data_IF_737625474525
#
_entry.id   IF_737625474525
#
_cell.length_a   1.000
_cell.length_b   1.000
_cell.length_c   1.000
_cell.angle_alpha   90.00
_cell.angle_beta   90.00
_cell.angle_gamma   90.00
#
_symmetry.space_group_name_H-M   'P 1'
#
loop_
_entity.id
_entity.type
_entity.pdbx_description
1 polymer ?
#
# COMPACT_ATOMS: atom_id res chain seq x y z
N UNK A 1 4.92 -28.26 14.71
CA UNK A 1 4.37 -29.03 13.35
C UNK A 1 3.40 -28.33 12.79
N UNK A 2 2.80 -27.49 13.26
CA UNK A 2 1.95 -26.58 12.54
C UNK A 2 3.16 -25.75 11.26
N UNK A 3 3.94 -25.06 11.26
CA UNK A 3 5.01 -24.53 10.77
C UNK A 3 5.14 -25.58 9.23
N UNK A 4 5.54 -26.80 9.65
CA UNK A 4 5.64 -27.81 8.39
C UNK A 4 4.39 -28.01 7.70
N UNK A 5 3.69 -28.14 8.42
CA UNK A 5 2.06 -28.04 7.31
C UNK A 5 2.12 -26.65 6.55
N UNK A 6 1.93 -25.56 7.34
CA UNK A 6 1.71 -24.53 6.39
C UNK A 6 2.77 -24.13 5.06
N UNK A 7 4.17 -24.33 5.55
CA UNK A 7 5.53 -24.62 4.47
C UNK A 7 5.01 -25.13 3.14
N UNK A 8 4.39 -26.85 3.71
CA UNK A 8 4.22 -27.57 2.77
C UNK A 8 2.99 -27.24 1.52
N UNK A 9 2.03 -26.10 2.39
CA UNK A 9 1.07 -25.77 1.58
C UNK A 9 1.10 -24.73 0.71
N UNK A 10 1.86 -23.73 1.24
CA UNK A 10 2.66 -23.00 0.43
C UNK A 10 3.51 -23.39 -0.35
N UNK A 11 4.37 -24.51 -0.26
CA UNK A 11 5.10 -25.46 -1.11
C UNK A 11 4.31 -25.44 -2.05
N UNK A 12 2.84 -26.27 -2.17
CA UNK A 12 1.91 -26.81 -3.10
C UNK A 12 1.86 -25.41 -4.22
N UNK A 13 1.20 -24.28 -3.26
CA UNK A 13 0.72 -23.26 -4.14
C UNK A 13 1.73 -22.73 -4.81
N UNK A 14 2.89 -22.41 -4.75
CA UNK A 14 4.25 -21.95 -5.29
C UNK A 14 4.30 -22.72 -6.65
N UNK A 15 4.69 -24.20 -5.96
CA UNK A 15 4.68 -24.86 -7.62
C UNK A 15 3.63 -25.32 -8.62
N UNK A 16 2.35 -25.25 -7.88
CA UNK A 16 0.94 -25.40 -8.55
C UNK A 16 1.14 -23.35 -9.48
N UNK A 17 1.80 -22.51 -9.01
CA UNK A 17 2.11 -21.47 -10.09
C UNK A 17 2.91 -21.38 -10.76
N UNK A 18 4.46 -21.80 -10.50
CA UNK A 18 5.42 -21.81 -11.25
C UNK A 18 5.58 -23.05 -12.59
N UNK A 19 4.38 -23.64 -12.40
CA UNK A 19 4.17 -24.29 -14.23
C UNK A 19 4.33 -23.27 -14.80
N UNK A 20 3.30 -21.65 -14.93
CA UNK A 20 3.46 -21.06 -16.04
C UNK A 20 4.52 -20.04 -15.79
N UNK A 21 5.48 -20.26 -16.51
CA UNK A 21 6.74 -18.80 -17.03
C UNK A 21 5.46 -17.75 -17.75
N UNK A 22 5.09 -17.03 -16.63
CA UNK A 22 4.75 -15.68 -16.88
C UNK A 22 4.86 -14.87 -15.83
N UNK A 23 4.91 -13.13 -15.64
CA UNK A 23 4.46 -12.58 -14.36
C UNK A 23 2.87 -12.89 -14.00
N UNK A 24 2.35 -13.36 -13.07
CA UNK A 24 1.35 -13.43 -12.63
C UNK A 24 1.19 -12.04 -11.95
N UNK A 25 -0.67 -11.97 -12.53
CA UNK A 25 -1.40 -10.78 -12.64
C UNK A 25 -2.13 -10.62 -10.61
N UNK A 26 -2.29 -9.49 -10.36
CA UNK A 26 -2.76 -8.75 -8.82
C UNK A 26 -3.76 -9.78 -8.78
N UNK A 27 -4.99 -10.28 -9.49
CA UNK A 27 -6.06 -11.11 -8.92
C UNK A 27 -5.55 -12.34 -8.96
N UNK A 28 -4.37 -12.88 -9.80
CA UNK A 28 -4.28 -14.54 -9.27
C UNK A 28 -3.88 -14.51 -8.53
N UNK A 29 -3.17 -13.99 -7.87
CA UNK A 29 -2.37 -13.92 -6.51
C UNK A 29 -2.87 -13.75 -5.04
N UNK A 30 -4.11 -12.56 -5.25
CA UNK A 30 -4.83 -11.78 -4.07
C UNK A 30 -5.93 -11.68 -4.37
N UNK A 31 -6.67 -12.78 -4.87
CA UNK A 31 -8.01 -12.83 -4.75
C UNK A 31 -8.88 -13.40 -3.69
N UNK A 32 -8.38 -14.02 -2.89
CA UNK A 32 -8.74 -14.44 -1.37
C UNK A 32 -8.27 -13.36 -0.87
N UNK A 33 -7.28 -12.41 -0.23
CA UNK A 33 -6.96 -11.52 0.02
C UNK A 33 -8.32 -10.36 -0.22
N UNK A 34 -8.27 -10.26 -1.56
CA UNK A 34 -9.47 -9.15 -1.43
C UNK A 34 -10.87 -9.41 -0.79
N UNK A 35 -11.16 -10.75 -1.19
CA UNK A 35 -12.30 -11.03 -0.24
C UNK A 35 -12.58 -11.05 1.16
N UNK A 36 -11.23 -11.36 1.79
CA UNK A 36 -11.36 -11.25 3.18
C UNK A 36 -11.12 -10.02 3.62
N UNK A 37 -10.51 -9.07 2.90
CA UNK A 37 -10.02 -7.54 3.60
C UNK A 37 -11.45 -6.52 2.66
N UNK A 38 -12.68 -7.08 2.30
CA UNK A 38 -13.90 -6.69 1.54
C UNK A 38 -13.97 -5.51 0.60
N UNK A 39 -12.36 -5.64 -0.04
CA UNK A 39 -11.72 -4.74 -1.49
C UNK A 39 -13.24 -4.74 -1.78
N UNK A 40 -14.03 -3.82 -2.66
CA UNK A 40 -14.71 -3.89 -3.23
C UNK A 40 -14.90 -4.41 -4.85
N UNK A 41 -15.70 -5.24 -4.97
CA UNK A 41 -15.95 -5.91 -6.66
C UNK A 41 -16.24 -4.89 -7.57
N UNK A 42 -16.49 -4.06 -7.49
CA UNK A 42 -16.58 -2.50 -8.49
C UNK A 42 -15.36 -2.25 -8.79
N UNK A 43 -14.39 -1.89 -7.69
CA UNK A 43 -13.18 -1.28 -7.87
C UNK A 43 -12.48 -2.23 -8.68
N UNK A 44 -12.37 -3.60 -8.05
CA UNK A 44 -11.74 -4.78 -8.96
C UNK A 44 -11.86 -4.87 -10.05
N UNK A 45 -13.48 -4.86 -10.52
CA UNK A 45 -13.47 -4.99 -11.81
C UNK A 45 -13.43 -4.01 -12.77
N UNK A 46 -12.82 -2.56 -12.25
CA UNK A 46 -12.26 -1.75 -12.55
C UNK A 46 -10.59 -1.61 -13.22
N UNK A 47 -10.03 -2.07 -12.22
CA UNK A 47 -8.34 -2.31 -12.17
C UNK A 47 -8.19 -3.67 -12.33
N UNK A 48 -8.99 -4.78 -12.85
CA UNK A 48 -8.70 -5.91 -13.00
C UNK A 48 -9.16 -6.47 -14.94
N UNK A 49 -10.39 -5.46 -14.79
CA UNK A 49 -11.09 -6.24 -16.15
C UNK A 49 -10.86 -5.45 -17.26
N UNK A 50 -10.89 -4.20 -16.95
CA UNK A 50 -11.50 -3.17 -17.71
C UNK A 50 -9.35 -2.66 -18.28
N UNK A 51 -9.53 -2.68 -19.95
CA UNK A 51 -8.50 -1.96 -20.21
C UNK A 51 -8.19 -0.30 -19.89
N UNK A 52 -7.71 -0.01 -18.88
CA UNK A 52 -7.52 1.84 -18.71
C UNK A 52 -5.74 2.00 -18.92
N UNK A 53 -5.71 3.25 -20.05
CA UNK A 53 -4.79 3.57 -20.08
C UNK A 53 -3.77 4.01 -18.87
N UNK A 54 -2.20 3.54 -18.84
CA UNK A 54 -1.64 3.60 -17.78
C UNK A 54 -1.09 2.69 -16.56
N UNK A 55 -2.53 1.35 -16.95
CA UNK A 55 -2.40 0.63 -15.74
C UNK A 55 -2.11 -0.64 -15.84
N UNK A 56 -1.51 -1.32 -15.32
CA UNK A 56 -1.01 -2.66 -15.24
C UNK A 56 -1.38 -3.62 -14.39
N UNK A 57 -1.93 -4.76 -14.66
CA UNK A 57 -2.24 -5.92 -13.73
C UNK A 57 -1.28 -6.71 -13.25
N UNK A 58 0.23 -6.77 -13.35
CA UNK A 58 1.24 -7.56 -13.50
C UNK A 58 1.71 -7.43 -12.29
N UNK A 59 2.29 -8.18 -11.49
CA UNK A 59 3.41 -7.82 -10.40
C UNK A 59 4.91 -8.26 -11.00
N UNK A 60 5.46 -7.10 -10.85
CA UNK A 60 6.62 -7.49 -11.25
C UNK A 60 7.99 -6.48 -10.16
N UNK A 61 7.43 -6.06 -9.43
CA UNK A 61 7.94 -4.76 -8.02
C UNK A 61 7.66 -5.80 -6.56
N UNK A 62 8.55 -6.26 -6.38
CA UNK A 62 7.94 -6.61 -4.73
C UNK A 62 7.87 -5.31 -3.93
N UNK A 63 6.97 -5.31 -2.68
CA UNK A 63 6.96 -4.43 -1.98
C UNK A 63 6.13 -5.21 -0.72
N UNK A 64 6.77 -4.04 0.90
CA UNK A 64 6.09 -4.54 1.93
C UNK A 64 5.04 -5.25 2.47
N UNK A 65 4.56 -5.80 3.65
CA UNK A 65 3.43 -6.67 3.77
C UNK A 65 2.20 -5.69 3.84
N UNK A 66 2.81 -4.36 4.38
CA UNK A 66 1.90 -3.82 4.53
C UNK A 66 1.10 -2.79 3.42
N UNK A 67 1.43 -3.02 2.41
CA UNK A 67 1.31 -3.03 0.83
C UNK A 67 0.60 -4.00 0.40
N UNK A 68 -0.82 -4.08 0.38
CA UNK A 68 -1.84 -5.22 -0.29
C UNK A 68 -2.17 -4.11 -1.88
N UNK A 69 -1.43 -5.24 -2.97
CA UNK A 69 -1.33 -4.01 -4.27
C UNK A 69 -2.53 -4.17 -4.51
N UNK A 70 -2.88 -3.34 -5.29
CA UNK A 70 -4.73 -3.20 -6.29
C UNK A 70 -4.07 -3.32 -7.11
N UNK A 71 -3.02 -2.10 -7.93
CA UNK A 71 -2.90 -2.16 -9.31
C UNK A 71 -1.79 -1.31 -9.76
N UNK A 72 -0.40 -1.73 -10.93
CA UNK A 72 0.20 -0.80 -10.73
C UNK A 72 -0.25 -0.32 -11.82
N UNK A 73 0.87 0.94 -11.97
CA UNK A 73 0.42 1.72 -13.22
C UNK A 73 2.03 1.85 -14.08
N UNK A 74 1.45 2.22 -15.21
CA UNK A 74 2.91 2.26 -16.36
C UNK A 74 3.99 3.03 -15.89
N UNK A 75 4.14 3.55 -15.16
CA UNK A 75 5.02 4.49 -14.31
C UNK A 75 5.90 3.88 -12.95
N UNK A 76 5.20 2.32 -12.60
CA UNK A 76 5.95 1.70 -11.83
C UNK A 76 5.59 1.64 -10.40
N UNK A 77 4.70 3.04 -10.32
CA UNK A 77 4.22 2.84 -8.89
C UNK A 77 2.95 2.14 -8.88
N UNK A 78 3.01 1.61 -7.51
CA UNK A 78 1.84 0.38 -7.10
C UNK A 78 1.03 1.23 -6.04
N UNK A 79 -0.01 1.04 -6.48
CA UNK A 79 -1.31 1.46 -6.07
C UNK A 79 -1.71 0.15 -4.96
N UNK A 80 -1.57 0.17 -3.45
CA UNK A 80 -2.19 -0.37 -2.67
C UNK A 80 -3.01 -0.04 -1.29
N UNK A 81 -3.66 -0.87 -0.85
CA UNK A 81 -4.31 -0.79 0.40
C UNK A 81 -3.27 -0.81 1.40
N UNK A 82 -2.89 -0.15 1.75
CA UNK A 82 -1.58 0.43 3.29
C UNK A 82 -2.47 0.06 4.38
N UNK A 83 -2.23 -1.53 5.54
CA UNK A 83 -2.54 -1.55 6.42
C UNK A 83 -1.67 -1.90 7.37
N UNK A 84 -1.72 -1.53 8.79
CA UNK A 84 -0.91 -1.79 9.61
C UNK A 84 -1.88 -3.01 10.92
N UNK A 85 -1.55 -3.49 11.01
CA UNK A 85 -1.54 -4.91 11.76
C UNK A 85 -1.00 -4.61 13.21
N UNK A 86 -2.02 -4.89 14.25
CA UNK A 86 -1.18 -4.90 15.56
C UNK A 86 -1.12 -3.24 15.84
N UNK A 87 -1.47 -2.16 15.41
CA UNK A 87 -1.60 -0.89 15.15
C UNK A 87 -2.86 -0.44 15.57
N UNK A 88 -3.28 0.46 16.09
CA UNK A 88 -4.43 1.32 16.10
C UNK A 88 -4.81 2.66 14.96
N UNK A 89 -4.08 1.74 13.43
CA UNK A 89 -4.57 2.75 12.56
C UNK A 89 -5.43 2.24 11.68
N UNK A 90 -6.41 3.48 11.16
CA UNK A 90 -7.04 3.03 9.70
C UNK A 90 -6.09 2.63 8.86
N UNK A 91 -6.78 1.66 7.87
CA UNK A 91 -6.09 1.49 6.73
C UNK A 91 -6.33 2.11 5.81
N UNK A 92 -5.39 2.73 5.05
CA UNK A 92 -5.71 3.97 3.59
C UNK A 92 -5.17 3.38 2.18
N UNK A 93 -5.24 4.03 1.21
CA UNK A 93 -4.71 3.69 0.27
C UNK A 93 -3.46 4.75 0.06
N UNK A 94 -2.69 4.25 -0.25
CA UNK A 94 -1.09 4.44 -0.69
C UNK A 94 -0.66 4.41 -2.23
N UNK A 95 0.03 5.22 -2.80
CA UNK A 95 0.82 4.87 -3.64
C UNK A 95 2.31 4.70 -3.10
N UNK A 96 3.08 3.33 -3.19
CA UNK A 96 3.86 3.02 -2.74
C UNK A 96 4.66 2.65 -4.40
N UNK A 97 6.26 4.11 -3.99
CA UNK A 97 7.15 3.64 -5.19
C UNK A 97 8.27 3.14 -4.66
N UNK A 98 8.49 2.01 -5.52
CA UNK A 98 9.32 1.00 -5.05
C UNK A 98 10.83 1.25 -5.14
N UNK A 99 11.15 1.79 -6.38
CA UNK A 99 12.76 2.29 -7.04
C UNK A 99 12.65 3.47 -5.45
N UNK A 100 11.56 4.21 -4.99
CA UNK A 100 12.17 5.41 -4.30
C UNK A 100 12.44 4.50 -2.84
N UNK A 101 11.53 3.49 -2.56
CA UNK A 101 10.78 2.83 -1.31
C UNK A 101 10.61 3.85 -0.12
N UNK A 102 9.48 4.33 -0.98
CA UNK A 102 8.05 5.54 -0.25
C UNK A 102 7.04 4.95 -0.74
N UNK A 103 6.08 5.53 0.37
CA UNK A 103 4.69 5.65 0.38
C UNK A 103 3.86 6.81 0.79
N UNK A 104 2.89 7.21 -0.40
CA UNK A 104 2.15 8.49 0.25
C UNK A 104 0.81 8.05 0.55
N UNK A 105 -0.22 8.39 1.59
CA UNK A 105 -1.53 8.54 1.48
C UNK A 105 -2.43 9.15 0.18
N UNK A 106 -2.61 8.38 -0.51
CA UNK A 106 -3.49 9.04 -1.96
C UNK A 106 -4.65 9.11 -1.61
N UNK A 107 -5.62 8.06 -0.41
CA UNK A 107 -6.99 8.36 -0.41
C UNK A 107 -7.20 7.32 0.96
N UNK A 108 -8.29 7.97 1.97
CA UNK A 108 -8.90 7.33 3.37
C UNK A 108 -9.40 6.26 2.65
N UNK A 109 -9.86 6.10 2.36
CA UNK A 109 -11.36 5.01 1.23
C UNK A 109 -11.01 4.75 0.06
N UNK A 110 -11.74 3.55 -0.28
CA UNK A 110 -12.13 3.38 -1.68
C UNK A 110 -13.09 4.27 -2.20
N UNK A 111 -13.93 4.72 -1.65
CA UNK A 111 -15.14 6.27 -1.92
C UNK A 111 -13.97 6.77 -2.76
N UNK A 112 -13.51 7.27 -2.09
CA UNK A 112 -12.49 8.73 -2.39
C UNK A 112 -11.69 8.23 -3.65
N UNK A 113 -11.07 6.75 -3.68
CA UNK A 113 -10.06 6.25 -4.46
C UNK A 113 -11.31 6.05 -6.29
N UNK A 114 -12.02 5.24 -6.17
CA UNK A 114 -12.95 5.87 -6.93
C UNK A 114 -12.97 7.28 -7.83
N UNK A 115 -13.28 8.04 -6.60
CA UNK A 115 -12.79 9.30 -7.80
C UNK A 115 -11.51 9.96 -8.20
N UNK A 116 -10.58 9.52 -7.48
CA UNK A 116 -9.28 10.11 -7.85
C UNK A 116 -9.18 9.08 -9.10
N UNK A 117 -9.45 7.81 -9.38
CA UNK A 117 -9.29 7.18 -10.48
C UNK A 117 -10.17 7.56 -11.69
N UNK A 118 -11.50 7.96 -11.18
CA UNK A 118 -12.06 8.53 -12.76
C UNK A 118 -11.28 10.22 -12.85
N UNK A 119 -10.64 10.69 -12.31
CA UNK A 119 -9.37 11.62 -12.22
C UNK A 119 -8.79 11.76 -13.00
N UNK A 120 -8.34 10.63 -12.74
CA UNK A 120 -6.86 10.38 -13.71
C UNK A 120 -7.45 10.02 -14.47
N UNK A 121 -8.33 8.95 -15.31
CA UNK A 121 -8.60 8.48 -16.36
C UNK A 121 -9.23 9.94 -17.03
N UNK A 122 -9.61 10.95 -16.81
CA UNK A 122 -10.29 12.32 -17.45
C UNK A 122 -9.28 13.19 -18.04
N UNK A 123 -7.45 12.82 -17.12
CA UNK A 123 -6.60 13.05 -17.29
C UNK A 123 -6.30 12.72 -18.82
N UNK A 124 -5.89 11.14 -18.60
CA UNK A 124 -5.71 10.65 -20.19
C UNK A 124 -6.16 10.56 -20.92
N UNK A 125 -7.72 11.24 -20.89
CA UNK A 125 -8.55 10.86 -22.29
C UNK A 125 -8.34 12.30 -22.58
N UNK A 126 -8.04 13.09 -21.76
CA UNK A 126 -8.30 14.53 -21.58
C UNK A 126 -9.85 15.19 -22.17
N UNK A 127 -10.98 14.14 -22.22
CA UNK A 127 -12.06 14.61 -21.96
C UNK A 127 -12.95 13.38 -21.32
N UNK A 128 -14.62 14.23 -21.35
CA UNK A 128 -15.49 13.23 -20.72
C UNK A 128 -15.78 12.64 -21.87
N UNK A 129 -15.34 11.28 -22.10
CA UNK A 129 -15.76 9.84 -22.94
C UNK A 129 -17.13 9.02 -22.45
N UNK A 130 -17.42 8.07 -23.43
CA UNK A 130 -18.17 7.18 -23.11
C UNK A 130 -17.81 6.27 -22.17
N UNK A 131 -16.17 6.17 -22.26
CA UNK A 131 -15.28 5.38 -21.40
C UNK A 131 -15.37 5.53 -19.54
N UNK A 132 -14.94 7.41 -19.44
CA UNK A 132 -15.00 7.37 -18.53
C UNK A 132 -16.17 7.54 -17.53
N UNK A 133 -17.43 7.10 -18.50
CA UNK A 133 -18.86 7.03 -18.12
C UNK A 133 -19.17 5.97 -17.70
N UNK A 134 -18.62 4.81 -18.90
CA UNK A 134 -18.54 3.49 -18.18
C UNK A 134 -18.48 3.16 -16.89
N UNK A 135 -17.09 3.62 -16.52
CA UNK A 135 -15.84 3.43 -15.53
C UNK A 135 -16.99 3.95 -14.11
N UNK A 136 -17.15 5.17 -14.54
CA UNK A 136 -18.12 6.05 -13.31
C UNK A 136 -19.26 5.17 -12.85
N UNK A 137 -20.20 4.60 -13.59
CA UNK A 137 -21.38 4.09 -13.72
C UNK A 137 -20.37 2.49 -12.77
N UNK A 138 -19.81 1.65 -13.36
CA UNK A 138 -18.85 0.27 -12.97
C UNK A 138 -18.76 0.74 -11.15
N UNK A 139 -18.23 1.91 -11.07
CA UNK A 139 -17.67 2.40 -9.33
C UNK A 139 -18.79 3.16 -8.83
N UNK A 140 -19.92 3.20 -9.17
CA UNK A 140 -21.34 3.64 -8.52
C UNK A 140 -21.33 5.19 -8.42
N UNK A 141 -20.49 5.42 -9.09
CA UNK A 141 -20.80 7.30 -9.01
C UNK A 141 -21.70 7.91 -10.11
N UNK A 142 -22.67 8.78 -9.25
CA UNK A 142 -23.47 9.10 -9.74
C UNK A 142 -23.54 10.71 -10.05
N UNK A 143 -22.49 11.34 -9.55
CA UNK A 143 -22.16 12.85 -9.65
C UNK A 143 -20.94 13.19 -10.54
N UNK A 144 -20.63 12.36 -11.63
CA UNK A 144 -20.25 12.35 -12.38
C UNK A 144 -19.63 13.78 -13.39
N UNK A 145 -20.47 14.59 -13.39
CA UNK A 145 -20.53 15.70 -14.11
C UNK A 145 -20.23 17.09 -13.32
N UNK A 146 -20.08 16.59 -11.38
CA UNK A 146 -19.25 17.86 -11.33
C UNK A 146 -18.23 17.04 -10.58
N UNK A 147 -17.50 16.00 -10.29
CA UNK A 147 -15.98 15.28 -10.70
C UNK A 147 -15.60 15.95 -12.12
N UNK A 148 -15.99 16.17 -13.50
CA UNK A 148 -15.63 16.24 -14.73
C UNK A 148 -15.66 17.98 -14.26
N UNK A 149 -16.40 18.98 -13.83
CA UNK A 149 -16.60 20.42 -13.43
C UNK A 149 -14.94 20.43 -12.52
N UNK A 150 -15.25 19.98 -11.61
CA UNK A 150 -13.06 19.59 -10.74
C UNK A 150 -12.13 19.62 -11.82
N UNK A 151 -12.37 18.47 -12.71
CA UNK A 151 -11.22 18.60 -13.48
C UNK A 151 -11.21 19.19 -14.27
N UNK A 152 -12.40 19.80 -15.14
CA UNK A 152 -12.06 21.23 -16.09
C UNK A 152 -11.06 22.12 -15.31
N UNK A 153 -11.42 22.85 -14.09
CA UNK A 153 -11.77 23.61 -13.09
C UNK A 153 -10.15 23.64 -12.99
N UNK A 154 -9.49 22.10 -12.47
CA UNK A 154 -8.61 21.61 -11.48
C UNK A 154 -7.02 21.13 -11.97
N UNK A 155 -7.26 20.02 -12.98
CA UNK A 155 -7.10 18.94 -13.97
C UNK A 155 -6.98 17.73 -12.75
N UNK A 156 -5.54 17.01 -12.60
CA UNK A 156 -5.49 16.14 -11.80
C UNK A 156 -5.23 16.12 -10.12
N UNK A 157 -4.92 17.23 -10.35
CA UNK A 157 -4.89 17.85 -8.53
C UNK A 157 -6.05 17.32 -7.30
N UNK A 158 -5.52 16.63 -6.53
CA UNK A 158 -6.34 15.74 -5.44
C UNK A 158 -7.19 16.93 -4.53
N UNK A 159 -6.62 17.62 -4.55
CA UNK A 159 -6.23 19.29 -3.65
C UNK A 159 -7.81 20.17 -3.62
N UNK A 160 -8.70 19.43 -5.28
CA UNK A 160 -9.62 20.35 -5.68
C UNK A 160 -10.75 19.37 -5.21
N UNK A 161 -10.71 18.74 -4.74
CA UNK A 161 -11.90 17.65 -4.23
C UNK A 161 -11.85 18.25 -3.02
N UNK A 162 -10.88 19.13 -2.10
CA UNK A 162 -11.15 19.45 -1.19
C UNK A 162 -12.80 20.04 -0.37
N UNK A 163 -13.45 19.94 -1.36
CA UNK A 163 -15.05 20.52 -0.88
C UNK A 163 -16.26 19.43 -1.01
N UNK A 164 -15.52 18.67 -2.01
CA UNK A 164 -16.49 17.33 -2.37
C UNK A 164 -16.78 16.81 -1.18
N UNK A 165 -18.43 16.17 -1.58
CA UNK A 165 -18.86 15.88 0.11
C UNK A 165 -18.11 14.48 0.05
N UNK A 166 -17.45 13.29 -0.76
CA UNK A 166 -16.77 12.56 -0.16
C UNK A 166 -15.43 12.67 0.43
N UNK A 167 -15.08 13.73 0.24
CA UNK A 167 -13.79 14.51 0.70
C UNK A 167 -13.64 15.06 2.12
N UNK A 168 -14.84 16.32 2.03
CA UNK A 168 -14.83 17.70 3.19
C UNK A 168 -14.48 16.88 4.47
N UNK A 169 -15.02 15.87 4.75
CA UNK A 169 -14.55 15.41 6.57
C UNK A 169 -14.04 14.55 6.66
N UNK A 170 -13.50 13.97 5.48
CA UNK A 170 -11.48 13.20 6.15
C UNK A 170 -10.87 13.24 4.77
N UNK A 171 -9.94 14.29 4.74
CA UNK A 171 -9.19 14.74 3.89
C UNK A 171 -7.95 13.54 3.74
N UNK A 172 -7.44 12.85 2.89
CA UNK A 172 -6.16 11.81 2.44
C UNK A 172 -5.22 13.10 2.44
N UNK A 173 -3.56 12.68 2.86
CA UNK A 173 -2.74 13.52 2.88
C UNK A 173 -2.69 14.23 1.15
N UNK A 174 -3.29 13.49 -0.19
CA UNK A 174 -2.71 13.71 -1.61
C UNK A 174 -3.37 15.09 -1.01
N UNK A 175 -4.75 15.37 -0.68
CA UNK A 175 -5.33 16.89 -0.67
C UNK A 175 -4.56 17.85 0.03
N UNK A 176 -3.29 17.79 0.58
CA UNK A 176 -2.47 18.85 1.36
C UNK A 176 -1.70 18.66 0.46
N UNK A 177 -1.05 20.16 -0.08
CA UNK A 177 0.11 20.37 -1.02
C UNK A 177 1.34 20.05 0.12
N UNK A 178 2.01 21.45 0.65
CA UNK A 178 2.89 20.99 1.20
C UNK A 178 2.72 21.32 2.86
N UNK A 179 1.61 22.00 3.05
CA UNK A 179 1.56 22.40 4.45
C UNK A 179 0.58 21.33 5.22
N UNK A 180 1.11 19.89 5.94
CA UNK A 180 0.54 19.14 6.38
C UNK A 180 -0.10 19.08 8.18
N UNK A 181 0.29 20.93 8.28
CA UNK A 181 -0.07 20.94 9.55
C UNK A 181 -1.86 20.96 9.90
N UNK A 182 -2.55 20.86 9.18
CA UNK A 182 -3.89 20.85 9.50
C UNK A 182 -4.63 18.88 8.95
N UNK A 183 -3.51 18.35 8.68
CA UNK A 183 -3.76 16.95 8.49
C UNK A 183 -3.84 16.07 9.27
N UNK A 184 -4.77 15.19 9.76
CA UNK A 184 -5.68 14.92 11.16
C UNK A 184 -5.91 13.35 10.31
N UNK A 185 -5.48 12.80 10.29
CA UNK A 185 -5.45 11.01 10.10
C UNK A 185 -3.78 10.54 9.88
N UNK A 186 -3.84 9.23 10.02
CA UNK A 186 -3.14 8.25 10.78
C UNK A 186 -1.91 8.14 10.12
N UNK A 187 -1.46 8.23 8.86
CA UNK A 187 -0.25 8.31 7.60
C UNK A 187 0.45 9.43 8.13
N UNK A 188 1.83 9.30 8.75
CA UNK A 188 2.58 10.07 9.07
C UNK A 188 3.16 10.78 8.12
N UNK A 189 3.29 12.22 9.41
CA UNK A 189 3.84 14.37 8.79
C UNK A 189 5.21 14.14 8.80
N UNK A 190 6.03 14.68 8.26
CA UNK A 190 7.51 15.45 8.87
C UNK A 190 7.25 15.95 10.20
N UNK A 191 6.03 16.16 10.80
CA UNK A 191 6.24 16.46 12.52
C UNK A 191 6.11 15.26 13.31
N UNK A 192 6.30 14.35 12.80
CA UNK A 192 5.79 12.84 14.11
C UNK A 192 6.73 13.48 15.31
N UNK A 193 5.93 13.17 16.54
CA UNK A 193 6.19 12.81 17.56
C UNK A 193 6.76 11.66 17.79
N UNK A 194 7.74 10.95 19.12
CA UNK A 194 7.90 10.19 19.23
C UNK A 194 7.06 8.86 19.39
N UNK A 195 5.78 9.21 19.77
CA UNK A 195 4.43 8.13 19.42
C UNK A 195 4.06 7.96 18.50
N UNK A 196 4.40 9.10 17.42
CA UNK A 196 4.17 8.47 15.41
C UNK A 196 4.95 7.55 15.07
N UNK A 197 6.15 7.49 15.68
CA UNK A 197 7.39 7.04 14.96
C UNK A 197 7.07 5.59 15.24
N UNK A 198 6.73 5.28 16.31
CA UNK A 198 6.10 3.87 17.26
C UNK A 198 5.39 3.15 16.04
N UNK A 199 4.24 3.95 15.06
CA UNK A 199 3.45 3.10 14.27
C UNK A 199 3.74 3.56 13.04
N UNK A 200 5.25 3.96 12.95
CA UNK A 200 5.60 4.18 11.59
C UNK A 200 6.60 3.68 11.12
N UNK A 201 6.28 2.98 10.31
CA UNK A 201 7.49 1.88 9.02
C UNK A 201 8.53 2.97 8.04
N UNK A 202 9.62 2.83 7.83
CA UNK A 202 10.41 3.20 7.20
C UNK A 202 9.87 3.76 5.49
N UNK A 203 9.71 2.80 5.17
CA UNK A 203 8.22 3.66 3.60
C UNK A 203 7.76 4.89 3.90
N UNK A 204 7.30 5.60 5.18
CA UNK A 204 6.27 6.55 5.52
C UNK A 204 7.38 7.81 5.92
N UNK A 205 8.41 7.66 5.89
CA UNK A 205 9.27 8.57 6.50
C UNK A 205 10.29 9.24 5.25
N UNK A 206 9.56 10.36 4.57
CA UNK A 206 10.17 11.13 3.53
C UNK A 206 9.12 12.58 3.53
N UNK A 207 10.39 13.71 3.11
CA UNK A 207 9.38 14.79 3.05
C UNK A 207 9.23 14.99 1.51
N UNK A 208 8.07 14.26 1.15
CA UNK A 208 7.95 14.02 -0.46
C UNK A 208 8.96 14.49 -1.36
N UNK A 209 8.44 14.48 -2.65
CA UNK A 209 9.28 14.93 -4.05
C UNK A 209 9.75 16.30 -3.89
N UNK A 210 11.00 16.54 -4.38
CA UNK A 210 11.62 17.79 -4.37
C UNK A 210 12.46 17.91 -5.87
N UNK A 211 11.79 18.17 -6.66
CA UNK A 211 12.82 18.29 -8.15
C UNK A 211 12.96 16.77 -8.79
N UNK A 212 11.35 16.61 -8.61
CA UNK A 212 11.50 14.96 -9.14
C UNK A 212 12.37 13.46 -8.19
N UNK A 213 12.88 13.82 -7.22
CA UNK A 213 13.05 13.05 -6.17
C UNK A 213 12.82 13.14 -4.49
N UNK A 214 12.23 12.01 -4.15
CA UNK A 214 12.24 12.05 -2.50
C UNK A 214 13.17 12.62 -1.74
N UNK A 215 13.04 12.92 -0.96
CA UNK A 215 13.84 13.84 0.07
C UNK A 215 13.95 12.62 1.29
N UNK A 216 14.53 12.10 1.45
CA UNK A 216 15.16 11.16 2.82
C UNK A 216 15.71 11.31 3.50
N UNK A 217 16.01 12.61 4.01
CA UNK A 217 16.82 13.36 5.06
C UNK A 217 16.24 13.06 6.46
N UNK A 218 14.48 12.62 6.40
CA UNK A 218 14.48 12.90 7.97
C UNK A 218 14.60 11.29 8.35
N UNK A 219 14.67 10.17 7.13
CA UNK A 219 15.24 8.90 7.97
C UNK A 219 16.10 9.14 8.63
N UNK A 220 18.06 9.69 7.65
CA UNK A 220 18.63 9.84 8.79
C UNK A 220 18.42 10.43 10.02
N UNK A 221 17.89 11.41 9.79
CA UNK A 221 17.98 12.49 10.81
C UNK A 221 16.88 11.35 12.51
N UNK A 222 16.03 10.78 12.23
CA UNK A 222 14.97 9.87 13.02
C UNK A 222 16.57 8.63 13.48
N UNK A 223 16.86 8.19 12.63
CA UNK A 223 17.93 7.07 12.48
C UNK A 223 19.35 7.41 13.71
N UNK A 224 19.08 8.73 14.09
CA UNK A 224 20.67 9.48 14.76
C UNK A 224 20.14 10.09 16.01
N UNK A 225 19.02 9.83 16.38
CA UNK A 225 18.03 10.74 17.09
C UNK A 225 17.86 9.38 18.51
N UNK A 226 19.06 8.85 18.71
CA UNK A 226 19.28 8.04 19.86
C UNK A 226 17.26 7.55 20.15
N UNK A 227 16.32 8.08 20.38
CA UNK A 227 15.46 7.61 20.98
C UNK A 227 14.30 6.77 19.87
N UNK A 228 14.72 6.63 19.00
CA UNK A 228 14.12 6.19 17.78
C UNK A 228 13.36 4.73 17.68
N UNK A 229 12.45 4.50 17.40
CA UNK A 229 11.93 2.69 17.23
C UNK A 229 13.20 2.18 16.85
N UNK A 230 13.81 0.98 16.95
CA UNK A 230 14.90 0.07 16.79
C UNK A 230 14.50 -0.44 15.04
N UNK A 231 13.37 -0.55 14.63
CA UNK A 231 12.93 -0.74 13.17
C UNK A 231 13.48 0.63 12.16
N UNK A 232 13.31 1.47 13.16
CA UNK A 232 14.15 2.65 12.30
C UNK A 232 15.41 3.20 12.01
N UNK A 233 16.31 2.19 13.04
CA UNK A 233 17.40 2.65 13.44
C UNK A 233 18.18 1.54 12.85
N UNK A 234 18.19 0.58 12.22
CA UNK A 234 18.57 -0.80 11.75
C UNK A 234 17.81 -1.17 10.31
N UNK A 235 18.39 -1.50 9.37
CA UNK A 235 18.61 -2.31 8.39
C UNK A 235 18.82 -3.68 8.30
N UNK A 236 19.47 -3.91 9.28
CA UNK A 236 19.11 -5.80 10.13
C UNK A 236 17.88 -5.81 10.66
N UNK A 237 16.64 -5.96 9.92
CA UNK A 237 15.18 -5.81 10.07
C UNK A 237 15.16 -7.28 10.61
N UNK A 238 15.87 -8.40 10.30
CA UNK A 238 15.58 -10.10 10.78
C UNK A 238 15.66 -9.92 12.35
N UNK A 239 16.75 -9.27 12.82
CA UNK A 239 17.45 -9.53 14.40
C UNK A 239 16.02 -8.33 15.22
N UNK A 240 16.11 -7.55 14.64
CA UNK A 240 14.96 -6.28 14.86
C UNK A 240 14.40 -6.93 15.49
N UNK A 241 13.21 -7.75 14.32
CA UNK A 241 11.52 -8.52 14.64
C UNK A 241 12.02 -9.63 15.41
N UNK A 242 13.18 -10.62 15.27
CA UNK A 242 12.79 -11.34 16.08
C UNK A 242 13.36 -11.19 17.75
N UNK A 243 13.75 -10.16 17.97
CA UNK A 243 13.81 -9.63 19.28
C UNK A 243 12.95 -8.78 19.97
N UNK A 244 12.26 -8.21 18.73
CA UNK A 244 10.43 -7.78 19.02
C UNK A 244 9.35 -8.60 19.31
N UNK A 245 9.38 -9.75 18.51
CA UNK A 245 8.59 -10.83 18.40
C UNK A 245 8.69 -11.69 19.85
N UNK A 246 9.92 -12.05 20.02
CA UNK A 246 10.47 -12.39 21.49
C UNK A 246 10.37 -12.10 22.78
N UNK A 247 10.26 -10.09 22.66
CA UNK A 247 9.84 -9.59 23.68
C UNK A 247 8.21 -9.53 23.82
N UNK A 248 7.00 -10.23 22.92
CA UNK A 248 5.84 -9.94 22.64
C UNK A 248 5.22 -8.40 22.33
N UNK A 249 6.57 -7.65 21.57
CA UNK A 249 5.53 -6.98 20.87
C UNK A 249 5.49 -7.02 19.67
N UNK A 250 4.32 -7.12 19.30
CA UNK A 250 3.59 -7.45 17.79
C UNK A 250 3.61 -6.40 16.76
N UNK A 251 3.49 -5.27 17.40
CA UNK A 251 3.27 -3.98 17.00
C UNK A 251 4.54 -3.49 16.10
N UNK A 252 5.34 -3.55 17.22
CA UNK A 252 6.74 -3.83 16.75
C UNK A 252 7.56 -4.30 15.57
N UNK A 253 7.65 -5.56 16.06
CA UNK A 253 7.65 -6.53 15.09
C UNK A 253 6.88 -6.55 13.35
N UNK A 254 5.77 -6.22 13.58
CA UNK A 254 5.15 -5.88 12.08
C UNK A 254 5.59 -4.57 11.65
N UNK A 255 6.24 -3.58 12.04
CA UNK A 255 6.66 -2.09 11.64
C UNK A 255 7.94 -2.37 10.99
N UNK A 256 8.62 -3.23 11.85
CA UNK A 256 10.09 -3.98 11.49
C UNK A 256 9.76 -5.05 9.89
N UNK A 257 9.01 -5.46 9.99
CA UNK A 257 8.65 -6.20 9.02
C UNK A 257 8.03 -5.58 7.47
N UNK A 258 7.50 -4.54 8.20
CA UNK A 258 7.02 -3.31 7.16
C UNK A 258 8.08 -2.41 6.29
N UNK A 259 9.18 -2.21 7.54
CA UNK A 259 9.99 -1.51 6.72
C UNK A 259 11.16 -2.12 6.06
N UNK A 260 12.09 -1.30 5.23
CA UNK A 260 12.66 -1.25 4.57
C UNK A 260 14.20 -2.11 5.30
N UNK A 261 15.03 -3.31 4.49
CA UNK A 261 16.13 -3.72 5.11
C UNK A 261 16.30 -5.49 4.57
N UNK A 262 14.60 -5.93 4.39
CA UNK A 262 14.68 -7.15 3.96
C UNK A 262 15.27 -7.94 2.96
N UNK A 263 15.31 -9.03 2.97
CA UNK A 263 15.47 -9.67 1.92
C UNK A 263 13.70 -10.78 1.84
N UNK A 264 13.26 -11.08 1.08
CA UNK A 264 12.16 -11.51 0.83
C UNK A 264 12.34 -13.50 1.74
N UNK A 265 13.05 -13.97 1.25
CA UNK A 265 13.17 -15.17 1.91
C UNK A 265 13.34 -14.95 3.35
N UNK A 266 13.61 -14.41 4.27
CA UNK A 266 13.39 -13.89 5.63
C UNK A 266 12.08 -12.96 6.32
N UNK A 267 11.71 -12.57 5.18
CA UNK A 267 10.59 -11.83 5.27
C UNK A 267 9.60 -12.62 5.33
N UNK A 268 8.97 -13.85 4.23
CA UNK A 268 8.10 -14.82 4.10
C UNK A 268 8.14 -15.21 6.08
N UNK A 269 9.11 -15.63 6.42
CA UNK A 269 9.54 -17.07 7.76
C UNK A 269 9.16 -15.60 8.73
N UNK A 270 9.44 -14.35 8.28
CA UNK A 270 8.84 -13.94 9.36
C UNK A 270 7.58 -13.30 9.50
N UNK A 271 6.92 -13.15 8.36
CA UNK A 271 5.62 -12.92 8.20
C UNK A 271 4.25 -14.11 8.52
N UNK A 272 4.89 -15.23 8.15
CA UNK A 272 4.17 -16.67 8.70
C UNK A 272 4.09 -16.59 10.35
N UNK A 273 5.63 -17.02 10.73
CA UNK A 273 5.62 -16.61 12.41
C UNK A 273 4.87 -15.70 12.76
N UNK A 274 4.60 -14.18 12.68
CA UNK A 274 3.68 -13.39 13.13
C UNK A 274 2.16 -13.88 12.97
N UNK A 275 1.46 -14.13 11.71
CA UNK A 275 0.83 -14.92 11.88
C UNK A 275 0.01 -15.88 12.16
N UNK A 276 1.05 -16.73 12.86
CA UNK A 276 0.69 -18.03 13.14
C UNK A 276 0.74 -17.70 14.61
N UNK A 277 1.03 -16.34 15.54
CA UNK A 277 0.74 -15.83 16.76
C UNK A 277 -0.51 -15.17 16.87
N UNK A 278 -1.48 -15.16 16.29
CA UNK A 278 -2.99 -14.55 16.32
C UNK A 278 -3.36 -15.20 15.31
N UNK A 279 -4.92 -15.69 16.20
CA UNK A 279 -6.26 -16.15 15.53
C UNK A 279 -7.24 -15.03 14.93
N UNK A 280 -6.19 -14.30 13.53
CA UNK A 280 -6.85 -13.86 12.57
C UNK A 280 -6.74 -14.23 11.26
N UNK A 281 -8.06 -14.72 10.89
CA UNK A 281 -8.05 -14.93 9.78
C UNK A 281 -7.60 -14.21 7.86
N UNK A 282 -7.85 -12.86 8.28
CA UNK A 282 -7.58 -11.79 7.24
C UNK A 282 -6.20 -12.02 7.03
N UNK A 283 -4.67 -11.92 8.52
CA UNK A 283 -3.95 -11.61 8.46
C UNK A 283 -3.33 -13.72 7.79
N UNK A 284 -3.46 -14.39 8.46
CA UNK A 284 -3.37 -15.79 7.37
C UNK A 284 -3.34 -15.44 6.29
N UNK A 285 -4.49 -15.26 5.44
CA UNK A 285 -4.71 -15.30 4.33
C UNK A 285 -3.92 -14.20 3.22
N UNK A 286 -3.53 -12.95 3.48
CA UNK A 286 -2.50 -12.45 3.13
C UNK A 286 -0.93 -12.62 3.52
N UNK A 287 -0.58 -13.15 3.99
CA UNK A 287 0.72 -13.84 4.46
C UNK A 287 0.85 -15.06 3.62
N UNK A 288 -0.38 -15.90 3.24
CA UNK A 288 0.38 -16.77 2.38
C UNK A 288 -0.48 -16.63 1.05
N UNK A 289 -0.81 -15.35 1.00
CA UNK A 289 -0.60 -14.64 -0.81
C UNK A 289 0.43 -13.94 -1.15
N UNK A 290 1.00 -13.11 0.27
CA UNK A 290 1.87 -12.50 -0.03
C UNK A 290 3.45 -13.12 0.07
N UNK A 291 3.18 -14.41 0.78
CA UNK A 291 4.59 -15.20 0.57
C UNK A 291 4.68 -16.17 -0.60
N UNK A 292 3.99 -16.13 -1.20
CA UNK A 292 3.34 -17.30 -2.54
C UNK A 292 3.77 -15.96 -4.20
N UNK A 293 4.51 -15.10 -3.38
CA UNK A 293 5.19 -13.96 -5.10
C UNK A 293 6.31 -14.39 -5.67
N UNK A 294 6.49 -14.26 -6.68
CA UNK A 294 7.23 -14.96 -7.68
C UNK A 294 8.84 -14.61 -7.44
N UNK A 295 8.75 -13.42 -6.77
CA UNK A 295 10.18 -13.45 -6.53
C UNK A 295 11.18 -14.36 -6.10
N UNK A 296 12.38 -14.02 -6.06
CA UNK A 296 13.42 -15.05 -5.39
C UNK A 296 13.62 -14.29 -4.28
N UNK A 297 14.10 -15.22 -3.12
CA UNK A 297 14.21 -15.18 -1.88
C UNK A 297 15.47 -14.10 -1.05
N UNK A 298 16.52 -13.84 -2.30
CA UNK A 298 17.35 -12.54 -2.71
C UNK A 298 16.97 -11.44 -2.70
N UNK A 299 15.52 -11.40 -3.48
CA UNK A 299 14.59 -10.23 -3.63
C UNK A 299 14.74 -8.76 -2.54
N UNK A 300 14.66 -7.59 -2.43
CA UNK A 300 15.00 -6.89 -1.15
C UNK A 300 13.54 -5.72 -1.63
N UNK A 301 13.57 -5.56 -0.66
CA UNK A 301 12.63 -4.20 -0.30
C UNK A 301 13.05 -3.64 0.93
#
# INVERSE_FOLDING_TARGET
>A
MEISKQQTLLDKAIKKRQAGNDLFSFEDVFTETYKVLEVPQQLLKVVHQMSLIGYQQKIDSLCPPCALPLWRTMSGVIVCEWRHWFCNREPVVARFYPEHGMALEWARNYTQLSYLIIQNILTAEAEMCDEVQSVATCLGIEDIKEVAGIWEDHGDDPSAFISHRSFRSNLPQSCYNDDLRSYHGDFPTDRGTTDDLQQTCSFELHTRFREGKPVLDVRQRIRSSGDAPPWLMSDKQLDVFNQLQASGDLAGAWMSLCSSGWNYGDAKQALLSLAGTVNDRRLKVLAENWCSLPFSDDARY
#
